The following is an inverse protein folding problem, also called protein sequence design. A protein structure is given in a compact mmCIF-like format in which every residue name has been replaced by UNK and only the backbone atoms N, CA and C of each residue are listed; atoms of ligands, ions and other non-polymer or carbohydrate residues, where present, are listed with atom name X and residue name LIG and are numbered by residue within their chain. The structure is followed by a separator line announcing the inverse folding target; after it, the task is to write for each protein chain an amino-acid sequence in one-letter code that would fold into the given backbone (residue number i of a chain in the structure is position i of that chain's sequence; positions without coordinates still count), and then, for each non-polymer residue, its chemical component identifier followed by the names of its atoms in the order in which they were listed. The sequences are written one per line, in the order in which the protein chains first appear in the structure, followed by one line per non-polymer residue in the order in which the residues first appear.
data_IF_318581445714
#
_entry.id   IF_318581445714
#
_cell.length_a   1.000
_cell.length_b   1.000
_cell.length_c   1.000
_cell.angle_alpha   90.00
_cell.angle_beta   90.00
_cell.angle_gamma   90.00
#
_symmetry.space_group_name_H-M   'P 1'
#
loop_
_entity.id
_entity.type
_entity.pdbx_description
1 polymer ?
#
# COMPACT_ATOMS: atom_id res chain seq x y z
N UNK A 1 22.53 6.29 31.46
CA UNK A 1 21.45 6.70 30.62
C UNK A 1 20.71 5.76 29.87
N UNK A 2 19.43 5.71 29.69
CA UNK A 2 18.78 4.88 28.63
C UNK A 2 19.14 5.46 27.64
N UNK A 3 19.64 5.21 26.40
CA UNK A 3 20.13 4.60 24.77
C UNK A 3 18.65 5.11 24.53
N UNK A 4 18.20 6.14 24.00
CA UNK A 4 16.75 6.17 23.31
C UNK A 4 16.91 4.67 21.95
N UNK A 5 16.45 3.92 22.23
CA UNK A 5 16.20 3.22 20.88
C UNK A 5 15.23 3.74 19.90
N UNK A 6 16.08 4.24 18.79
CA UNK A 6 15.64 4.25 17.64
C UNK A 6 15.10 3.02 17.36
N UNK A 7 14.30 3.51 16.85
CA UNK A 7 12.84 2.35 16.25
C UNK A 7 13.02 2.57 14.51
N UNK A 8 14.21 2.01 13.83
CA UNK A 8 13.87 2.17 12.22
C UNK A 8 12.35 0.88 12.05
N UNK A 9 12.30 1.43 10.99
CA UNK A 9 11.53 0.62 10.18
C UNK A 9 11.74 0.77 8.98
N UNK A 10 12.54 -0.86 8.31
CA UNK A 10 12.36 -1.09 6.80
C UNK A 10 11.26 -0.96 6.08
N UNK A 11 11.77 -0.29 4.95
CA UNK A 11 10.44 0.05 3.96
C UNK A 11 10.97 -0.17 3.05
N UNK A 12 9.96 -0.95 1.72
CA UNK A 12 10.12 -0.87 0.08
C UNK A 12 9.26 -0.58 -0.31
N UNK A 13 9.58 0.70 -1.89
CA UNK A 13 8.71 0.54 -2.78
C UNK A 13 8.43 -0.20 -4.03
N UNK A 14 8.03 -0.68 -5.02
CA UNK A 14 8.05 -1.19 -6.24
C UNK A 14 7.05 -0.98 -6.83
N UNK A 15 7.09 -0.81 -8.15
CA UNK A 15 6.22 -1.34 -9.38
C UNK A 15 6.26 -2.81 -9.60
N UNK A 16 5.12 -3.60 -9.16
CA UNK A 16 5.13 -5.06 -9.56
C UNK A 16 5.08 -5.42 -10.77
N UNK A 17 4.23 -4.70 -11.64
CA UNK A 17 3.20 -4.84 -12.84
C UNK A 17 3.26 -6.43 -12.90
N UNK A 18 2.33 -6.80 -12.55
CA UNK A 18 1.35 -8.03 -11.68
C UNK A 18 2.62 -8.37 -10.85
N UNK A 19 1.80 -9.17 -9.67
CA UNK A 19 2.33 -9.93 -8.37
C UNK A 19 2.03 -11.26 -9.03
N UNK A 20 0.94 -11.64 -9.42
CA UNK A 20 0.22 -13.19 -9.56
C UNK A 20 1.46 -14.41 -10.44
N UNK A 21 2.08 -13.30 -11.59
CA UNK A 21 2.52 -14.01 -12.69
C UNK A 21 4.21 -14.18 -11.93
N UNK A 22 4.18 -13.29 -11.05
CA UNK A 22 6.16 -13.50 -9.95
C UNK A 22 5.82 -13.47 -8.72
N UNK A 23 5.21 -14.77 -8.70
CA UNK A 23 4.92 -15.40 -7.26
C UNK A 23 5.79 -15.74 -6.80
N UNK A 24 7.05 -16.45 -7.21
CA UNK A 24 8.15 -17.07 -6.68
C UNK A 24 9.49 -15.73 -6.67
N UNK A 25 9.80 -15.15 -7.23
CA UNK A 25 10.06 -13.72 -6.80
C UNK A 25 9.65 -12.73 -6.15
N UNK A 26 8.15 -12.74 -5.79
CA UNK A 26 7.45 -12.26 -4.52
C UNK A 26 7.81 -12.92 -3.79
N UNK A 27 7.45 -14.24 -3.15
CA UNK A 27 7.85 -14.96 -2.03
C UNK A 27 9.16 -14.50 -1.42
N UNK A 28 10.33 -14.82 -2.28
CA UNK A 28 11.36 -14.35 -2.26
C UNK A 28 12.00 -13.10 -1.68
N UNK A 29 11.49 -11.97 -2.48
CA UNK A 29 11.19 -11.07 -1.62
C UNK A 29 10.97 -10.65 -0.39
N UNK A 30 9.71 -10.78 -0.16
CA UNK A 30 9.03 -10.69 1.41
C UNK A 30 9.40 -11.65 2.57
N UNK A 31 10.11 -12.52 1.82
CA UNK A 31 11.07 -13.47 2.96
C UNK A 31 12.33 -13.42 3.51
N UNK A 32 13.00 -12.85 2.35
CA UNK A 32 14.42 -12.86 2.35
C UNK A 32 14.87 -12.04 3.02
N UNK A 33 13.99 -10.63 2.69
CA UNK A 33 14.50 -9.20 3.45
C UNK A 33 13.98 -8.54 4.50
N UNK A 34 13.16 -9.27 5.13
CA UNK A 34 12.56 -9.06 6.13
C UNK A 34 12.00 -7.49 6.72
N UNK A 35 11.17 -6.79 5.38
CA UNK A 35 10.56 -5.44 5.49
C UNK A 35 9.84 -5.50 6.56
N UNK A 36 9.73 -4.23 7.20
CA UNK A 36 8.78 -4.27 8.15
C UNK A 36 7.37 -3.74 7.08
N UNK A 37 7.25 -2.71 6.31
CA UNK A 37 6.25 -1.98 4.87
C UNK A 37 7.03 -2.32 3.72
N UNK A 38 5.56 -3.05 3.01
CA UNK A 38 6.16 -3.37 1.01
C UNK A 38 4.99 -2.49 1.04
N UNK A 39 5.36 -1.49 0.04
CA UNK A 39 4.51 -0.27 -0.74
C UNK A 39 4.28 -1.09 -2.26
N UNK A 40 3.40 -1.51 -3.04
CA UNK A 40 3.42 -2.24 -4.17
C UNK A 40 2.36 -1.50 -4.84
N UNK A 41 2.79 -1.04 -6.11
CA UNK A 41 2.05 -0.49 -7.10
C UNK A 41 1.71 -1.33 -8.41
N UNK A 42 1.33 -1.00 -9.26
CA UNK A 42 0.96 -2.15 -10.91
C UNK A 42 0.99 -3.64 -9.72
N UNK A 43 0.03 -3.99 -9.03
CA UNK A 43 -0.34 -5.01 -8.24
C UNK A 43 -0.89 -5.86 -9.61
N UNK A 44 -2.05 -5.58 -10.02
CA UNK A 44 -2.61 -6.15 -11.27
C UNK A 44 -3.61 -7.51 -10.68
N UNK A 45 -3.78 -7.03 -9.00
CA UNK A 45 -4.72 -8.10 -8.35
C UNK A 45 -6.29 -7.54 -8.88
N UNK A 46 -6.88 -8.70 -8.88
CA UNK A 46 -8.42 -8.94 -8.64
C UNK A 46 -8.94 -9.33 -7.34
N UNK A 47 -10.36 -8.78 -7.59
CA UNK A 47 -11.41 -9.71 -6.03
C UNK A 47 -11.18 -11.27 -6.28
N UNK A 48 -11.06 -11.93 -7.00
CA UNK A 48 -10.96 -13.17 -7.15
C UNK A 48 -9.64 -13.64 -6.69
N UNK A 49 -8.39 -12.68 -6.26
CA UNK A 49 -6.79 -13.16 -5.62
C UNK A 49 -7.57 -13.02 -4.32
N UNK A 50 -7.51 -14.00 -2.98
CA UNK A 50 -7.50 -13.64 -1.97
C UNK A 50 -5.61 -13.04 -1.44
N UNK A 51 -6.07 -12.27 -0.63
CA UNK A 51 -5.26 -11.57 -0.04
C UNK A 51 -3.85 -12.58 0.91
N UNK A 52 -4.43 -14.32 1.44
CA UNK A 52 -3.52 -15.40 2.06
C UNK A 52 -2.82 -15.50 0.83
N UNK A 53 -3.20 -15.05 -0.28
CA UNK A 53 -2.03 -15.54 -1.49
C UNK A 53 -0.69 -15.29 -1.69
N UNK A 54 -0.69 -13.63 -1.13
CA UNK A 54 0.67 -12.40 -1.17
C UNK A 54 1.52 -12.57 0.06
N UNK A 55 0.67 -13.50 1.50
CA UNK A 55 1.56 -13.53 2.49
C UNK A 55 1.19 -14.87 3.03
N UNK A 56 2.36 -16.15 2.74
CA UNK A 56 1.69 -17.44 2.92
C UNK A 56 2.12 -17.82 4.50
N UNK A 57 2.91 -17.02 5.32
CA UNK A 57 3.26 -17.32 6.49
C UNK A 57 2.22 -16.57 7.30
N UNK A 58 1.43 -15.90 6.74
CA UNK A 58 0.31 -14.84 7.74
C UNK A 58 1.46 -13.76 8.67
N UNK A 59 2.70 -13.45 8.71
CA UNK A 59 3.10 -11.94 9.05
C UNK A 59 2.65 -10.82 8.95
N UNK A 60 2.11 -10.63 7.71
CA UNK A 60 1.50 -8.94 7.16
C UNK A 60 0.12 -9.16 7.43
N UNK A 61 -0.13 -7.61 7.62
CA UNK A 61 -1.81 -7.34 7.45
C UNK A 61 -1.67 -6.76 6.14
N UNK A 62 -2.56 -7.23 4.63
CA UNK A 62 -2.62 -6.23 3.58
C UNK A 62 -3.56 -5.65 3.20
N UNK A 63 -3.12 -4.32 2.84
CA UNK A 63 -3.94 -3.44 2.62
C UNK A 63 -4.35 -2.88 1.29
N UNK A 64 -5.13 -3.34 0.49
CA UNK A 64 -5.16 -3.14 -1.13
C UNK A 64 -6.16 -2.15 -1.51
N UNK A 65 -6.12 -1.74 -2.69
CA UNK A 65 -7.15 -1.63 -3.56
C UNK A 65 -6.81 -1.51 -5.02
N UNK A 66 -7.75 -2.37 -5.21
CA UNK A 66 -7.61 -2.83 -6.99
C UNK A 66 -7.90 -2.17 -7.72
N UNK A 67 -7.48 -1.66 -8.91
CA UNK A 67 -8.11 -1.52 -10.09
C UNK A 67 -9.66 -2.22 -10.28
N UNK A 68 -10.97 -1.41 -10.50
CA UNK A 68 -11.75 -2.21 -10.96
C UNK A 68 -12.87 -2.09 -12.25
N UNK A 69 -12.14 -1.09 -12.94
CA UNK A 69 -12.85 -0.87 -14.64
C UNK A 69 -11.61 -1.59 -16.11
N UNK A 70 -10.69 -1.61 -15.76
CA UNK A 70 -9.64 -2.21 -16.10
C UNK A 70 -8.78 -3.17 -15.55
N UNK A 71 -7.89 -3.92 -16.90
CA UNK A 71 -6.83 -4.29 -16.45
C UNK A 71 -5.50 -3.56 -15.91
N UNK A 72 -4.62 -4.15 -14.88
CA UNK A 72 -3.60 -3.29 -14.79
C UNK A 72 -3.72 -2.61 -13.68
N UNK A 73 -2.36 -1.65 -13.03
CA UNK A 73 -2.87 -1.07 -11.63
C UNK A 73 -3.25 -1.96 -10.68
N UNK A 74 -3.98 -0.92 -9.90
CA UNK A 74 -3.96 -1.36 -8.08
C UNK A 74 -2.57 -1.00 -7.29
N UNK A 75 -2.86 -0.65 -6.05
CA UNK A 75 -1.79 -0.71 -5.46
C UNK A 75 -2.15 -2.00 -3.85
N UNK A 76 -1.02 -2.11 -2.90
CA UNK A 76 -0.86 -2.82 -2.17
C UNK A 76 -0.25 -2.16 -1.12
N UNK A 77 -0.35 -2.26 0.36
CA UNK A 77 0.44 -2.59 1.38
C UNK A 77 0.36 -3.55 2.29
N UNK A 78 1.53 -4.20 2.51
CA UNK A 78 2.12 -5.46 3.36
C UNK A 78 2.32 -4.67 4.66
N UNK A 79 2.09 -4.66 5.87
CA UNK A 79 2.23 -4.41 6.94
C UNK A 79 2.63 -5.29 8.13
N UNK A 80 3.80 -5.18 8.61
CA UNK A 80 4.19 -6.21 9.52
C UNK A 80 3.22 -6.30 10.53
N UNK A 81 2.83 -7.12 11.14
CA UNK A 81 2.00 -7.64 12.32
C UNK A 81 3.04 -7.02 13.60
N UNK A 82 4.04 -6.96 13.56
CA UNK A 82 4.99 -6.65 14.44
C UNK A 82 4.67 -5.15 15.24
N UNK A 83 4.26 -4.93 14.31
CA UNK A 83 3.73 -2.85 14.04
C UNK A 83 2.67 -2.79 14.55
N UNK A 84 1.95 -1.84 15.52
CA UNK A 84 0.86 -1.81 15.87
C UNK A 84 0.54 -1.14 14.86
N UNK A 85 -0.68 -1.06 13.97
CA UNK A 85 -1.20 -0.32 12.92
C UNK A 85 -2.93 -0.57 12.64
N UNK A 86 -3.18 0.25 11.92
CA UNK A 86 -5.17 0.08 11.73
C UNK A 86 -4.55 0.83 10.09
N UNK A 87 -5.61 -0.36 9.30
CA UNK A 87 -5.72 0.71 8.26
C UNK A 87 -7.08 1.60 8.04
N UNK A 88 -6.99 2.67 7.20
CA UNK A 88 -7.65 4.00 7.31
C UNK A 88 -8.48 3.75 6.34
N UNK A 89 -9.67 3.44 6.12
CA UNK A 89 -10.69 3.67 5.18
C UNK A 89 -10.87 4.98 4.37
N UNK A 90 -11.31 4.96 3.26
CA UNK A 90 -10.98 5.79 2.19
C UNK A 90 -12.36 5.88 1.51
N UNK A 91 -13.03 7.43 2.06
CA UNK A 91 -14.42 7.54 1.64
C UNK A 91 -14.86 6.89 0.20
N UNK A 92 -15.74 6.89 -0.44
CA UNK A 92 -16.84 6.24 -1.64
C UNK A 92 -16.27 7.35 -2.35
N UNK A 93 -16.21 8.83 -2.05
CA UNK A 93 -16.20 9.80 -3.39
C UNK A 93 -14.73 9.85 -3.60
N UNK A 94 -13.58 9.37 -3.02
CA UNK A 94 -12.55 9.09 -3.43
C UNK A 94 -12.29 7.75 -4.08
N UNK A 95 -13.09 6.95 -4.33
CA UNK A 95 -13.26 5.65 -4.73
C UNK A 95 -12.34 5.48 -6.31
N UNK A 96 -12.41 6.46 -7.16
CA UNK A 96 -11.69 6.26 -8.40
C UNK A 96 -10.65 6.14 -7.97
N UNK A 97 -10.00 6.85 -7.12
CA UNK A 97 -8.51 6.85 -6.97
C UNK A 97 -7.92 5.20 -6.51
N UNK A 98 -6.54 5.22 -7.07
CA UNK A 98 -6.11 3.86 -6.33
C UNK A 98 -4.80 4.60 -5.71
N UNK A 99 -5.60 4.07 -4.41
CA UNK A 99 -5.03 4.63 -2.97
C UNK A 99 -4.68 3.66 -1.88
N UNK A 100 -3.92 3.13 -0.87
CA UNK A 100 -4.09 2.56 0.18
C UNK A 100 -3.40 3.66 1.10
N UNK A 101 -4.51 3.67 2.68
CA UNK A 101 -4.01 4.63 3.67
C UNK A 101 -4.02 3.80 4.61
N UNK A 102 -3.16 3.79 5.53
CA UNK A 102 -2.82 3.03 7.14
C UNK A 102 -2.38 4.15 8.08
N UNK A 103 -2.20 3.86 9.66
CA UNK A 103 -1.27 4.17 10.40
C UNK A 103 -0.98 3.51 11.38
N UNK A 104 0.19 3.95 11.97
CA UNK A 104 1.15 2.78 12.30
C UNK A 104 2.00 3.99 13.87
N UNK A 105 1.30 2.98 14.84
CA UNK A 105 1.07 3.76 15.94
C UNK A 105 2.76 3.44 16.99
N UNK A 106 3.26 4.26 17.66
CA UNK A 106 4.47 4.08 18.41
C UNK A 106 3.83 4.78 19.68
N UNK A 107 4.85 4.46 20.94
CA UNK A 107 4.07 4.67 21.86
C UNK A 107 4.09 6.07 22.30
N UNK A 108 4.45 7.11 21.48
CA UNK A 108 4.22 8.79 22.01
C UNK A 108 3.55 9.16 20.32
N UNK A 109 4.27 8.47 19.51
CA UNK A 109 3.93 8.88 17.79
C UNK A 109 2.96 8.23 16.97
N UNK A 110 2.57 8.29 16.26
CA UNK A 110 1.87 8.01 15.00
C UNK A 110 2.00 8.39 13.50
N UNK A 111 2.60 7.45 12.66
CA UNK A 111 2.68 7.99 11.15
C UNK A 111 1.83 7.12 10.21
N UNK A 112 0.79 8.29 9.46
CA UNK A 112 0.24 7.84 8.42
C UNK A 112 0.72 7.93 7.43
N UNK A 113 0.46 6.67 6.31
CA UNK A 113 1.39 6.23 5.12
C UNK A 113 0.23 6.19 4.57
N UNK A 114 0.57 6.35 3.11
CA UNK A 114 -0.16 6.32 1.87
C UNK A 114 0.41 5.94 0.52
N UNK A 115 -0.12 4.86 0.01
CA UNK A 115 0.16 4.04 -1.56
C UNK A 115 -0.84 4.75 -2.47
N UNK A 116 0.39 5.50 -3.40
CA UNK A 116 -0.68 5.94 -4.39
C UNK A 116 -0.41 5.72 -5.60
N UNK A 117 -0.69 5.37 -6.58
CA UNK A 117 -0.78 4.75 -8.24
C UNK A 117 -1.42 6.00 -9.14
N UNK A 118 -1.08 6.80 -9.64
CA UNK A 118 -1.22 7.72 -10.51
C UNK A 118 -1.28 6.82 -11.91
N UNK A 119 -2.06 6.60 -13.10
CA UNK A 119 -2.16 6.35 -14.09
C UNK A 119 -1.15 7.25 -14.89
N UNK A 120 -0.78 6.68 -15.35
CA UNK A 120 0.13 7.94 -17.14
C UNK A 120 -0.89 8.17 -17.61
N UNK A 121 -0.81 9.63 -18.03
CA UNK A 121 -1.92 10.35 -18.76
C UNK A 121 -1.24 11.94 -18.63
N UNK A 122 -1.95 12.68 -19.46
CA UNK A 122 -1.95 13.56 -19.89
C UNK A 122 -3.16 14.73 -20.31
N UNK A 123 -3.49 15.95 -20.14
CA UNK A 123 -4.83 16.53 -20.50
C UNK A 123 -5.85 17.06 -19.06
N UNK A 124 -6.88 17.43 -19.39
CA UNK A 124 -7.43 17.74 -18.14
C UNK A 124 -8.19 16.52 -17.46
N UNK A 125 -8.22 15.41 -17.83
CA UNK A 125 -8.14 14.54 -17.13
C UNK A 125 -7.37 13.92 -16.00
N UNK A 126 -6.16 13.87 -16.33
CA UNK A 126 -5.18 14.17 -15.61
C UNK A 126 -5.44 15.06 -14.12
N UNK A 127 -5.07 16.45 -14.90
CA UNK A 127 -5.65 17.69 -13.73
C UNK A 127 -6.32 17.32 -12.68
N UNK A 128 -7.99 16.63 -13.65
CA UNK A 128 -8.73 16.58 -12.27
C UNK A 128 -8.57 15.39 -11.48
N UNK A 129 -7.52 14.57 -11.88
CA UNK A 129 -7.25 13.10 -11.11
C UNK A 129 -6.32 13.72 -9.63
N UNK A 130 -5.13 14.73 -10.26
CA UNK A 130 -4.49 15.26 -9.09
C UNK A 130 -5.64 16.00 -8.08
N UNK A 131 -6.34 16.76 -8.08
CA UNK A 131 -7.11 17.57 -7.91
C UNK A 131 -7.60 16.84 -6.82
N UNK A 132 -8.37 15.50 -7.08
CA UNK A 132 -9.30 14.92 -6.21
C UNK A 132 -8.11 13.98 -5.53
N UNK A 133 -6.71 13.75 -5.49
CA UNK A 133 -5.69 13.26 -4.88
C UNK A 133 -5.17 13.95 -4.30
N UNK A 134 -5.40 15.42 -4.23
CA UNK A 134 -4.89 16.58 -3.15
C UNK A 134 -6.51 16.45 -2.11
N UNK A 135 -7.10 16.94 -2.73
CA UNK A 135 -8.50 16.67 -1.87
C UNK A 135 -8.68 15.68 -0.90
N UNK A 136 -8.16 14.08 -1.16
CA UNK A 136 -8.74 12.93 -1.03
C UNK A 136 -7.22 13.04 0.31
N UNK A 137 -6.24 13.49 0.00
CA UNK A 137 -5.06 13.89 0.75
C UNK A 137 -5.33 14.63 1.89
N UNK A 138 -5.60 15.87 1.65
CA UNK A 138 -6.39 17.34 2.42
C UNK A 138 -7.70 16.60 3.93
N UNK A 139 -8.34 15.67 3.09
CA UNK A 139 -9.60 15.45 4.03
C UNK A 139 -8.68 14.07 5.24
N UNK A 140 -7.56 12.97 4.39
CA UNK A 140 -7.00 12.58 5.31
C UNK A 140 -6.14 12.72 6.50
N UNK A 141 -5.42 13.56 6.04
CA UNK A 141 -4.19 14.23 7.10
C UNK A 141 -5.29 14.98 8.52
#
# INVERSE_FOLDING_TARGET
MPRNSETLINCVLFNARSIVNKLPEWYQLIYACNYDIIFVTETWLSNQIPSSMLDLHDGYSVIRCNRKDSRGGGVCCLVSKKLKHREIEIPSRFSSLELCCFEVCFSKYSFRFFNVYLKPGVGQGRANEVSLLVDCLSYLL
#
